data_IF_430929155049
#
_entry.id   IF_430929155049
#
_cell.length_a   1.000
_cell.length_b   1.000
_cell.length_c   1.000
_cell.angle_alpha   90.00
_cell.angle_beta   90.00
_cell.angle_gamma   90.00
#
_symmetry.space_group_name_H-M   'P 1'
#
loop_
_entity.id
_entity.type
_entity.pdbx_description
1 polymer ?
#
# COMPACT_ATOMS: atom_id res chain seq x y z
N UNK A 1 -58.39 -24.54 43.95
CA UNK A 1 -57.49 -25.31 44.90
C UNK A 1 -56.94 -26.38 44.19
N UNK A 2 -55.66 -26.93 44.58
CA UNK A 2 -54.62 -28.07 43.62
C UNK A 2 -55.44 -29.15 43.30
N UNK A 3 -54.80 -30.24 42.24
CA UNK A 3 -53.59 -30.16 41.86
C UNK A 3 -53.68 -30.75 40.31
N UNK A 4 -52.20 -31.24 39.78
CA UNK A 4 -51.15 -31.04 39.70
C UNK A 4 -49.98 -30.65 38.87
N UNK A 5 -48.73 -31.11 38.26
CA UNK A 5 -48.15 -31.23 37.42
C UNK A 5 -47.84 -32.33 36.34
N UNK A 6 -47.48 -32.06 34.94
CA UNK A 6 -46.49 -33.31 34.31
C UNK A 6 -46.21 -32.47 32.73
N UNK A 7 -45.06 -31.65 32.78
CA UNK A 7 -44.31 -31.95 32.94
C UNK A 7 -43.58 -32.31 31.97
N UNK A 8 -43.50 -32.44 30.65
CA UNK A 8 -42.30 -33.04 29.69
C UNK A 8 -41.47 -31.32 28.79
N UNK A 9 -40.32 -31.48 29.39
CA UNK A 9 -38.92 -30.38 29.01
C UNK A 9 -38.54 -30.96 27.82
N UNK A 10 -39.07 -30.29 26.79
CA UNK A 10 -38.17 -30.41 25.29
C UNK A 10 -36.97 -29.41 24.97
N UNK A 11 -36.37 -30.18 25.75
CA UNK A 11 -35.45 -28.88 25.67
C UNK A 11 -34.19 -29.60 24.39
N UNK A 12 -34.91 -28.56 23.33
CA UNK A 12 -34.10 -28.86 22.03
C UNK A 12 -32.72 -27.88 21.99
N UNK A 13 -31.84 -27.73 22.76
CA UNK A 13 -30.36 -27.12 22.94
C UNK A 13 -29.68 -27.86 21.32
N UNK A 14 -29.98 -27.41 20.51
CA UNK A 14 -29.37 -27.35 18.92
C UNK A 14 -28.14 -26.49 18.84
N UNK A 15 -27.01 -26.94 19.20
CA UNK A 15 -26.12 -26.20 19.24
C UNK A 15 -25.29 -25.29 17.90
N UNK A 16 -26.03 -24.36 16.99
CA UNK A 16 -25.64 -23.51 15.67
C UNK A 16 -24.30 -22.29 16.44
N UNK A 17 -23.32 -23.21 16.84
CA UNK A 17 -22.35 -22.36 17.30
C UNK A 17 -20.60 -22.38 15.95
N UNK A 18 -20.09 -21.14 15.81
CA UNK A 18 -19.32 -20.72 15.45
C UNK A 18 -18.88 -21.64 14.11
N UNK A 19 -19.83 -21.68 13.16
CA UNK A 19 -19.01 -21.57 11.69
C UNK A 19 -18.78 -19.55 11.08
N UNK A 20 -18.74 -18.69 12.25
CA UNK A 20 -18.09 -17.60 12.29
C UNK A 20 -16.69 -17.80 11.81
N UNK A 21 -16.47 -17.70 10.46
CA UNK A 21 -15.08 -18.16 9.41
C UNK A 21 -14.07 -16.88 10.20
N UNK A 22 -13.03 -17.70 10.86
CA UNK A 22 -11.80 -17.33 10.51
C UNK A 22 -11.44 -16.92 9.19
N UNK A 23 -11.53 -15.62 9.10
CA UNK A 23 -11.12 -15.87 7.68
C UNK A 23 -10.03 -15.15 8.18
N UNK A 24 -8.56 -16.04 7.66
CA UNK A 24 -7.52 -15.80 8.34
C UNK A 24 -6.90 -14.79 7.73
N UNK A 25 -6.00 -14.56 9.01
CA UNK A 25 -5.71 -13.30 9.10
C UNK A 25 -4.48 -12.76 8.07
N UNK A 26 -4.24 -13.87 7.64
CA UNK A 26 -3.05 -13.86 6.25
C UNK A 26 -4.25 -13.41 5.15
N UNK A 27 -5.41 -14.42 4.74
CA UNK A 27 -6.28 -13.88 4.25
C UNK A 27 -6.56 -12.26 3.66
N UNK A 28 -6.74 -11.72 5.24
CA UNK A 28 -7.33 -10.20 5.43
C UNK A 28 -6.30 -9.25 4.93
N UNK A 29 -4.82 -9.64 5.30
CA UNK A 29 -3.68 -8.55 4.86
C UNK A 29 -3.28 -8.69 3.64
N UNK A 30 -3.52 -10.25 3.10
CA UNK A 30 -3.17 -10.58 1.26
C UNK A 30 -4.20 -9.03 0.50
N UNK A 31 -5.80 -9.48 0.88
CA UNK A 31 -6.55 -8.09 0.73
C UNK A 31 -5.98 -7.07 1.19
N UNK A 32 -5.60 -6.39 2.07
CA UNK A 32 -5.10 -5.01 2.29
C UNK A 32 -3.64 -4.52 1.89
N UNK A 33 -2.75 -5.67 1.17
CA UNK A 33 -2.07 -5.32 1.02
C UNK A 33 -2.21 -5.23 -1.20
N UNK A 34 -3.01 -5.83 -1.61
CA UNK A 34 -3.66 -5.76 -2.63
C UNK A 34 -4.53 -4.37 -2.99
N UNK A 35 -5.29 -4.26 -2.16
CA UNK A 35 -5.72 -2.83 -1.74
C UNK A 35 -4.99 -1.73 -2.01
N UNK A 36 -4.20 -1.75 -1.50
CA UNK A 36 -2.79 -0.95 -1.75
C UNK A 36 -1.85 -0.36 -2.90
N UNK A 37 -2.31 -1.78 -3.51
CA UNK A 37 -1.00 -2.06 -4.58
C UNK A 37 -1.72 -2.41 -6.10
N UNK A 38 -3.30 -1.12 -5.99
CA UNK A 38 -3.72 -0.84 -7.35
C UNK A 38 -3.30 -0.56 -8.36
N UNK A 39 -2.33 0.46 -8.17
CA UNK A 39 -1.83 1.69 -9.35
C UNK A 39 -0.59 1.47 -9.18
N UNK A 40 0.03 1.92 -10.46
CA UNK A 40 1.53 1.66 -11.05
C UNK A 40 2.37 2.19 -9.66
N UNK A 41 2.05 3.82 -9.36
CA UNK A 41 2.47 4.48 -8.55
C UNK A 41 3.06 3.84 -7.29
N UNK A 42 1.71 3.17 -6.77
CA UNK A 42 1.82 2.21 -4.94
C UNK A 42 2.79 1.04 -5.29
N UNK A 43 2.86 0.32 -6.33
CA UNK A 43 3.25 -0.72 -7.10
C UNK A 43 5.04 -0.35 -6.81
N UNK A 44 5.01 0.54 -7.55
CA UNK A 44 6.59 1.33 -7.25
C UNK A 44 7.33 2.03 -6.13
N UNK A 45 6.31 2.69 -5.44
CA UNK A 45 6.85 2.99 -4.30
C UNK A 45 7.16 1.45 -3.66
N UNK A 46 6.18 0.06 -3.49
CA UNK A 46 6.76 -0.93 -2.71
C UNK A 46 8.23 -1.64 -2.80
N UNK A 47 7.86 -1.71 -4.37
CA UNK A 47 9.40 -2.12 -5.43
C UNK A 47 10.41 -1.04 -4.31
N UNK A 48 10.40 0.43 -4.25
CA UNK A 48 11.70 0.93 -3.55
C UNK A 48 11.59 0.76 -1.89
N UNK A 49 10.45 0.69 -1.14
CA UNK A 49 10.65 0.11 0.17
C UNK A 49 11.14 -1.72 0.53
N UNK A 50 10.69 -2.31 -0.27
CA UNK A 50 11.69 -3.60 -0.77
C UNK A 50 13.46 -3.17 -1.15
N UNK A 51 13.73 -2.75 -2.04
CA UNK A 51 15.10 -2.34 -2.10
C UNK A 51 15.74 -2.05 -1.06
N UNK A 52 14.91 -0.97 -0.73
CA UNK A 52 15.52 -0.12 1.08
C UNK A 52 16.05 -0.84 1.93
N UNK A 53 14.52 -1.81 2.42
CA UNK A 53 14.88 -3.33 3.22
C UNK A 53 16.06 -4.13 3.15
N UNK A 54 16.46 -3.97 2.09
CA UNK A 54 18.02 -4.96 1.71
C UNK A 54 18.97 -4.12 1.55
N UNK A 55 19.26 -2.93 0.58
CA UNK A 55 20.17 -2.08 1.09
C UNK A 55 20.70 -0.34 2.03
N UNK A 56 20.05 -1.05 3.02
CA UNK A 56 20.47 -0.13 4.71
C UNK A 56 19.60 0.84 4.41
N UNK A 57 18.24 0.88 4.08
CA UNK A 57 17.65 2.36 3.84
C UNK A 57 17.92 3.18 2.84
N UNK A 58 18.62 3.16 1.88
CA UNK A 58 18.89 3.73 0.58
C UNK A 58 17.70 3.14 -0.26
N UNK A 59 17.24 4.14 -1.38
CA UNK A 59 16.56 4.26 -2.34
C UNK A 59 17.98 3.99 -3.30
N UNK A 60 17.04 2.92 -4.74
CA UNK A 60 17.81 2.98 -5.41
C UNK A 60 18.22 4.58 -6.07
N UNK A 61 19.44 4.86 -7.03
CA UNK A 61 19.90 6.33 -7.46
C UNK A 61 19.48 6.07 -8.34
N UNK A 62 18.74 4.89 -9.44
CA UNK A 62 18.43 5.28 -10.96
C UNK A 62 17.36 4.34 -11.19
N UNK A 63 16.93 4.01 -12.45
CA UNK A 63 15.60 3.08 -12.85
C UNK A 63 16.18 1.90 -12.95
N UNK A 64 17.52 1.89 -13.83
CA UNK A 64 18.18 0.37 -14.08
C UNK A 64 18.84 -0.18 -12.66
N UNK A 65 18.79 0.38 -12.23
CA UNK A 65 19.53 0.05 -10.45
C UNK A 65 18.16 -0.63 -10.11
N UNK A 66 17.45 -0.13 -9.86
CA UNK A 66 15.93 -0.52 -9.05
C UNK A 66 15.67 -2.21 -9.98
N UNK A 67 15.47 -1.81 -11.31
CA UNK A 67 15.39 -3.02 -12.41
C UNK A 67 16.78 -4.24 -12.09
N UNK A 68 17.48 -3.81 -12.40
CA UNK A 68 18.07 -4.73 -11.66
C UNK A 68 18.47 -5.42 -10.60
N UNK A 69 17.75 -4.88 -9.34
CA UNK A 69 16.97 -5.26 -7.80
C UNK A 69 16.12 -6.59 -8.17
N UNK A 70 15.17 -6.02 -9.25
CA UNK A 70 13.65 -6.41 -8.82
C UNK A 70 13.68 -7.57 -9.84
N UNK A 71 14.94 -7.55 -10.95
CA UNK A 71 15.12 -9.17 -11.91
C UNK A 71 16.08 -10.35 -11.42
N UNK A 72 16.66 -9.48 -10.22
CA UNK A 72 17.63 -10.48 -9.31
C UNK A 72 17.16 -12.45 -8.92
N UNK A 73 15.72 -12.50 -9.01
CA UNK A 73 15.21 -13.42 -8.56
C UNK A 73 14.92 -13.75 -6.97
N UNK A 74 15.39 -12.56 -6.19
CA UNK A 74 15.76 -12.76 -4.62
C UNK A 74 14.40 -12.10 -4.41
N UNK A 75 13.50 -11.82 -5.24
CA UNK A 75 12.75 -10.81 -4.71
C UNK A 75 10.83 -11.38 -5.15
N UNK A 76 11.15 -12.54 -6.10
CA UNK A 76 9.94 -13.00 -7.10
C UNK A 76 8.64 -12.89 -6.15
N UNK A 77 8.95 -13.72 -4.99
CA UNK A 77 8.15 -14.29 -3.76
C UNK A 77 7.15 -13.15 -3.16
N UNK A 78 7.84 -11.51 -3.48
CA UNK A 78 7.62 -10.07 -3.29
C UNK A 78 7.05 -9.56 -4.03
N UNK A 79 7.24 -9.72 -5.49
CA UNK A 79 6.66 -9.60 -6.39
C UNK A 79 5.33 -9.67 -6.65
N UNK A 80 5.46 -11.16 -6.69
CA UNK A 80 4.09 -12.18 -6.39
C UNK A 80 3.26 -11.45 -5.63
N UNK A 81 3.40 -11.38 -4.51
CA UNK A 81 2.36 -10.86 -3.35
C UNK A 81 1.75 -9.66 -3.88
N UNK A 82 2.40 -8.67 -3.99
CA UNK A 82 1.51 -6.99 -4.98
C UNK A 82 1.73 -7.26 -6.22
N UNK A 83 1.19 -8.13 -6.91
CA UNK A 83 1.02 -8.30 -8.63
C UNK A 83 1.51 -7.83 -9.48
N UNK A 84 2.83 -8.20 -8.96
CA UNK A 84 4.10 -7.89 -10.71
C UNK A 84 4.52 -8.86 -10.92
N UNK A 85 5.11 -9.44 -12.09
CA UNK A 85 5.69 -10.15 -13.01
C UNK A 85 7.26 -9.96 -13.08
N UNK A 86 8.07 -10.81 -12.61
CA UNK A 86 9.47 -10.36 -12.28
C UNK A 86 9.94 -10.39 -13.73
N UNK A 87 9.24 -10.69 -14.92
CA UNK A 87 9.40 -10.84 -16.33
C UNK A 87 9.01 -9.78 -17.12
N UNK A 88 8.27 -8.85 -16.82
CA UNK A 88 7.49 -7.78 -16.69
C UNK A 88 7.62 -6.40 -15.99
N UNK A 89 8.73 -6.40 -14.94
CA UNK A 89 9.00 -4.86 -14.03
C UNK A 89 8.91 -3.61 -14.78
N UNK A 90 9.19 -3.79 -16.10
CA UNK A 90 9.30 -2.30 -16.48
C UNK A 90 7.69 -1.47 -16.53
N UNK A 91 6.67 -2.23 -16.65
CA UNK A 91 5.16 -2.36 -16.82
C UNK A 91 5.13 -1.20 -15.61
N UNK A 92 5.43 -0.98 -14.96
CA UNK A 92 5.59 -0.75 -13.18
C UNK A 92 5.83 0.73 -13.75
N UNK A 93 6.40 1.25 -14.04
CA UNK A 93 7.03 2.45 -15.08
C UNK A 93 6.08 3.50 -15.65
N UNK A 94 5.47 2.55 -15.79
CA UNK A 94 3.71 3.42 -16.96
C UNK A 94 2.51 3.36 -15.80
N UNK A 95 2.11 4.36 -16.04
CA UNK A 95 0.14 4.25 -15.20
C UNK A 95 -0.33 3.38 -16.00
N UNK A 96 -0.75 2.77 -15.31
CA UNK A 96 -2.58 1.90 -15.91
C UNK A 96 -3.20 2.95 -16.06
N UNK A 97 -3.15 4.29 -15.93
CA UNK A 97 -4.38 5.02 -16.27
C UNK A 97 -4.56 5.70 -17.06
N UNK A 98 -3.54 6.54 -17.64
CA UNK A 98 -3.01 7.20 -18.45
C UNK A 98 -2.46 6.64 -19.77
N UNK A 99 -1.35 5.67 -19.77
CA UNK A 99 -0.30 5.21 -20.19
C UNK A 99 0.64 6.02 -20.59
N UNK A 100 1.26 6.70 -19.94
CA UNK A 100 2.58 8.05 -19.91
C UNK A 100 3.15 7.35 -18.96
N UNK A 101 4.39 7.28 -19.15
CA UNK A 101 5.79 6.95 -18.02
C UNK A 101 5.79 7.91 -16.66
N UNK A 102 5.77 6.98 -15.61
CA UNK A 102 5.52 7.74 -14.23
C UNK A 102 6.98 8.25 -14.09
N UNK A 103 6.67 10.09 -13.15
CA UNK A 103 7.66 10.50 -12.62
C UNK A 103 8.62 10.37 -11.69
N UNK A 104 9.57 10.00 -11.41
CA UNK A 104 10.71 9.10 -10.05
C UNK A 104 10.84 9.74 -9.87
N UNK A 105 11.65 9.95 -8.16
CA UNK A 105 12.33 10.03 -7.61
C UNK A 105 13.50 8.96 -6.97
N UNK A 106 14.30 9.06 -7.37
CA UNK A 106 15.57 7.98 -7.27
C UNK A 106 16.46 8.91 -5.87
N UNK A 107 17.24 8.20 -5.44
CA UNK A 107 18.56 8.76 -5.15
C UNK A 107 18.49 9.48 -3.67
N UNK A 108 17.44 9.28 -3.12
CA UNK A 108 17.20 9.45 -1.43
C UNK A 108 17.08 8.76 -0.38
N UNK A 109 17.68 8.75 0.40
CA UNK A 109 17.50 7.86 1.85
C UNK A 109 16.06 7.80 2.51
N UNK A 110 15.93 6.37 2.77
CA UNK A 110 14.68 5.90 3.10
C UNK A 110 14.39 6.36 4.77
N UNK A 111 13.32 7.32 4.84
CA UNK A 111 13.00 7.48 6.21
C UNK A 111 11.75 7.48 6.86
N UNK A 112 11.59 6.47 7.67
CA UNK A 112 9.83 6.12 8.02
C UNK A 112 9.13 7.30 8.71
N UNK A 113 9.68 8.01 9.12
CA UNK A 113 9.19 9.19 10.10
C UNK A 113 8.50 10.19 9.28
N UNK A 114 9.41 10.37 8.00
CA UNK A 114 9.73 11.39 6.83
C UNK A 114 9.37 10.71 5.81
N UNK A 115 7.73 9.95 5.28
CA UNK A 115 7.93 9.54 4.06
C UNK A 115 8.10 9.90 2.87
N UNK A 116 8.72 10.48 1.86
CA UNK A 116 8.79 11.18 1.17
C UNK A 116 7.14 10.78 -0.35
N UNK A 117 6.92 11.40 -1.12
CA UNK A 117 6.52 10.97 -1.94
C UNK A 117 7.25 10.57 -3.33
N UNK A 118 7.10 9.49 -4.31
CA UNK A 118 8.15 8.54 -4.98
C UNK A 118 8.07 9.03 -6.70
N UNK A 119 6.59 8.23 -6.75
CA UNK A 119 5.68 7.71 -7.83
C UNK A 119 4.81 8.63 -8.36
N UNK A 120 4.60 9.69 -9.46
CA UNK A 120 3.56 10.39 -9.44
C UNK A 120 3.10 9.83 -11.47
N UNK A 121 1.63 10.15 -11.54
CA UNK A 121 1.49 10.64 -13.03
C UNK A 121 1.74 11.75 -13.71
N UNK A 122 1.77 11.35 -14.76
CA UNK A 122 2.66 12.88 -15.10
C UNK A 122 1.57 13.71 -16.10
N UNK A 123 0.10 13.13 -16.34
CA UNK A 123 -0.67 13.90 -16.77
C UNK A 123 -2.44 13.53 -16.01
N UNK A 124 -2.29 12.11 -15.67
CA UNK A 124 -3.34 11.85 -15.33
C UNK A 124 -4.82 11.75 -15.75
N UNK A 125 -5.44 10.95 -15.06
CA UNK A 125 -7.42 11.01 -15.50
C UNK A 125 -8.06 11.68 -15.22
N UNK A 126 -8.72 12.70 -15.97
CA UNK A 126 -9.90 13.60 -15.26
C UNK A 126 -9.22 14.61 -14.39
N UNK A 127 -8.15 15.64 -14.94
CA UNK A 127 -7.12 16.48 -14.44
C UNK A 127 -6.58 15.21 -13.06
N UNK A 128 -6.87 14.59 -12.65
CA UNK A 128 -6.60 14.22 -11.68
C UNK A 128 -4.84 13.20 -11.60
N UNK A 129 -4.08 13.39 -10.88
CA UNK A 129 -2.75 12.75 -10.93
C UNK A 129 -2.70 12.15 -9.39
N UNK A 130 -2.37 10.87 -9.54
CA UNK A 130 -2.01 9.86 -8.76
C UNK A 130 -0.42 10.12 -8.41
N UNK A 131 -0.26 10.46 -6.58
CA UNK A 131 1.16 10.49 -6.72
C UNK A 131 1.47 9.19 -5.25
N UNK A 132 2.30 8.51 -4.94
CA UNK A 132 2.54 7.65 -3.97
C UNK A 132 3.50 8.12 -2.90
N UNK A 133 2.68 8.71 -1.57
CA UNK A 133 3.51 8.31 -0.47
C UNK A 133 3.04 7.83 0.39
N UNK A 134 3.01 7.54 1.92
CA UNK A 134 2.82 6.61 2.81
C UNK A 134 1.17 6.24 2.70
N UNK A 135 0.86 6.78 1.75
CA UNK A 135 -0.92 6.78 1.08
C UNK A 135 -0.64 7.93 0.07
N UNK A 136 -1.53 7.02 -1.19
CA UNK A 136 -1.95 7.01 -2.57
C UNK A 136 -2.51 8.54 -2.52
N UNK A 137 -2.35 9.71 -3.04
CA UNK A 137 -2.56 11.13 -3.16
C UNK A 137 -3.03 11.20 -4.77
N UNK A 138 -4.57 11.78 -4.27
CA UNK A 138 -4.79 12.19 -5.44
C UNK A 138 -4.18 13.62 -5.44
N UNK A 139 -4.01 14.18 -6.92
CA UNK A 139 -4.30 15.66 -6.93
C UNK A 139 -4.43 16.38 -8.05
N UNK A 140 -5.46 17.36 -8.14
CA UNK A 140 -5.56 18.10 -9.10
C UNK A 140 -5.72 19.08 -9.56
N UNK A 141 -4.33 19.54 -8.54
CA UNK A 141 -3.80 20.61 -9.42
C UNK A 141 -2.41 20.95 -9.35
N UNK A 142 -1.53 22.27 -10.24
CA UNK A 142 -0.10 22.17 -10.33
C UNK A 142 0.21 22.57 -9.17
N UNK A 143 -0.46 23.35 -8.03
CA UNK A 143 0.56 23.94 -6.97
C UNK A 143 0.69 22.80 -6.21
N UNK A 144 -0.14 21.62 -5.99
CA UNK A 144 0.06 20.80 -4.48
C UNK A 144 1.16 19.66 -5.19
N UNK A 145 0.75 19.68 -7.17
CA UNK A 145 1.67 18.50 -7.29
C UNK A 145 3.07 19.02 -7.49
N UNK A 146 3.50 20.45 -7.28
CA UNK A 146 4.86 21.03 -7.59
C UNK A 146 5.36 20.41 -6.05
N UNK A 147 4.33 21.33 -4.91
CA UNK A 147 4.98 21.04 -3.58
C UNK A 147 5.19 19.70 -3.27
N UNK A 148 4.61 18.27 -3.27
CA UNK A 148 4.75 16.98 -3.25
C UNK A 148 5.84 16.77 -4.24
N UNK A 149 6.47 17.14 -5.37
CA UNK A 149 7.65 17.23 -6.02
C UNK A 149 8.81 17.40 -5.73
N UNK A 150 8.27 18.89 -4.93
CA UNK A 150 9.60 19.40 -3.90
C UNK A 150 10.03 18.89 -2.67
N UNK A 151 9.29 17.66 -1.98
CA UNK A 151 9.48 16.64 -1.14
C UNK A 151 8.58 17.96 0.14
N UNK A 152 8.08 19.01 0.04
CA UNK A 152 6.75 19.95 0.72
C UNK A 152 5.58 18.88 1.32
N UNK A 153 6.01 17.54 1.87
CA UNK A 153 4.79 16.68 2.17
C UNK A 153 4.98 16.28 3.48
N UNK A 154 3.75 17.01 4.37
CA UNK A 154 3.39 16.22 5.39
C UNK A 154 2.60 15.05 5.49
N UNK A 155 3.55 13.69 6.69
CA UNK A 155 2.98 12.29 6.03
C UNK A 155 1.83 12.31 6.80
N UNK A 156 0.87 11.40 6.78
CA UNK A 156 -0.34 11.01 7.65
C UNK A 156 0.16 10.35 8.99
N UNK A 157 1.57 10.32 9.26
CA UNK A 157 2.07 9.65 10.39
C UNK A 157 2.12 11.39 11.44
N UNK A 158 2.82 11.89 10.61
CA UNK A 158 3.31 13.44 11.21
C UNK A 158 1.84 14.32 11.99
N UNK A 159 0.88 13.95 11.11
CA UNK A 159 -0.74 15.20 10.95
C UNK A 159 -1.25 14.28 11.98
N UNK A 160 -0.84 12.75 12.35
CA UNK A 160 -1.37 11.91 13.68
C UNK A 160 -1.00 12.28 15.14
N UNK A 161 0.56 12.44 14.92
CA UNK A 161 1.39 12.78 15.69
C UNK A 161 1.02 14.11 16.80
N UNK A 162 1.01 14.83 15.35
CA UNK A 162 0.11 16.42 16.44
C UNK A 162 -0.79 16.63 16.75
N UNK A 163 -1.88 15.59 16.26
CA UNK A 163 -3.05 15.58 16.71
C UNK A 163 -3.22 14.98 18.00
N UNK A 164 -2.48 13.97 18.26
CA UNK A 164 -2.28 12.98 19.31
C UNK A 164 -1.49 13.92 20.62
N UNK A 165 -0.91 15.17 20.43
CA UNK A 165 -0.10 15.75 21.38
C UNK A 165 0.68 15.68 21.52
N UNK A 166 1.21 14.27 20.86
CA UNK A 166 2.82 13.72 20.85
C UNK A 166 4.10 14.40 19.97
N UNK A 167 3.76 16.14 20.42
CA UNK A 167 5.01 16.86 20.01
C UNK A 167 6.42 16.53 20.77
N UNK A 168 7.70 16.46 19.34
CA UNK A 168 8.61 16.79 20.12
C UNK A 168 9.50 17.61 20.80
#
# INVERSE_FOLDING_TARGET
>A
MPSLKCAKVGAVVLVASLLSGCVSEEARLLKEVKDLNKTSVMKLRACFEMYASRNGRQYPESEEELIAFLTSGEVDANLERIGIDSTAVEDIFTSQRDGQPLKVRYGIRYNPNKPLPIAFETTGVDGVRLVSADVLIEVDNDQDYEKLWKGEYVSRIEKLRKASGEGL
#
